data_IF_780670637762
#
_entry.id   IF_780670637762
#
_cell.length_a   1.000
_cell.length_b   1.000
_cell.length_c   1.000
_cell.angle_alpha   90.00
_cell.angle_beta   90.00
_cell.angle_gamma   90.00
#
_symmetry.space_group_name_H-M   'P 1'
#
loop_
_entity.id
_entity.type
_entity.pdbx_description
1 polymer ?
#
# COMPACT_ATOMS: atom_id res chain seq x y z
N UNK A 1 -9.27 -11.03 -7.59
CA UNK A 1 -8.31 -10.37 -7.56
C UNK A 1 -7.35 -10.10 -5.63
N UNK A 2 -6.38 -10.14 -5.17
CA UNK A 2 -5.90 -10.01 -3.77
C UNK A 2 -6.65 -8.93 -3.16
N UNK A 3 -6.07 -8.13 -4.01
CA UNK A 3 -5.87 -6.43 -3.56
C UNK A 3 -7.33 -5.84 -3.00
N UNK A 4 -9.04 -6.84 -3.61
CA UNK A 4 -9.78 -6.82 -3.00
C UNK A 4 -10.27 -7.49 -1.67
N UNK A 5 -9.75 -8.47 -1.60
CA UNK A 5 -9.68 -9.70 -0.69
C UNK A 5 -8.82 -9.15 0.26
N UNK A 6 -7.30 -8.71 0.56
CA UNK A 6 -6.93 -8.16 1.57
C UNK A 6 -7.18 -6.74 1.99
N UNK A 7 -8.17 -5.79 1.21
CA UNK A 7 -9.13 -5.13 2.25
C UNK A 7 -10.45 -5.60 3.00
N UNK A 8 -10.34 -7.13 2.86
CA UNK A 8 -11.43 -7.20 3.84
C UNK A 8 -10.87 -8.11 5.19
N UNK A 9 -9.79 -8.17 5.49
CA UNK A 9 -8.97 -8.15 6.77
C UNK A 9 -8.18 -6.97 7.46
N UNK A 10 -8.03 -6.67 8.69
CA UNK A 10 -7.28 -5.75 9.30
C UNK A 10 -5.82 -6.52 9.20
N UNK A 11 -4.67 -5.74 8.93
CA UNK A 11 -3.58 -6.19 9.27
C UNK A 11 -2.88 -6.09 10.20
N UNK A 12 -1.89 -7.58 10.07
CA UNK A 12 -2.17 -8.32 11.84
C UNK A 12 -1.02 -7.65 12.43
N UNK A 13 -0.72 -6.25 12.33
CA UNK A 13 0.16 -5.26 13.10
C UNK A 13 -0.73 -3.79 13.35
N UNK A 14 -2.13 -4.32 12.75
CA UNK A 14 -3.50 -3.24 13.42
C UNK A 14 -2.97 -3.24 14.86
N UNK A 15 -3.02 -2.10 16.02
CA UNK A 15 -3.62 -2.29 17.17
C UNK A 15 -5.14 -2.05 17.08
N UNK A 16 -6.07 -2.01 16.30
CA UNK A 16 -7.27 -1.65 16.28
C UNK A 16 -8.79 -2.88 16.24
N UNK A 17 -7.82 -4.26 16.35
CA UNK A 17 -8.61 -5.29 16.12
C UNK A 17 -8.06 -6.19 16.50
N UNK A 18 -8.57 -6.79 18.14
CA UNK A 18 -8.19 -7.82 18.47
C UNK A 18 -9.15 -9.09 18.03
N UNK A 19 -10.19 -8.50 17.32
CA UNK A 19 -11.32 -9.28 16.54
C UNK A 19 -10.44 -10.32 15.86
N UNK A 20 -10.06 -12.04 16.10
CA UNK A 20 -9.71 -12.65 15.53
C UNK A 20 -10.79 -12.79 14.57
N UNK A 21 -12.04 -12.31 14.09
CA UNK A 21 -12.64 -13.22 13.49
C UNK A 21 -11.82 -12.07 11.96
N UNK A 22 -11.82 -10.69 12.03
CA UNK A 22 -11.15 -9.95 10.82
C UNK A 22 -9.55 -10.45 10.47
N UNK A 23 -8.79 -11.15 11.07
CA UNK A 23 -7.44 -11.94 10.64
C UNK A 23 -7.48 -12.49 9.34
N UNK A 24 -6.93 -12.42 8.73
CA UNK A 24 -6.84 -14.05 7.83
C UNK A 24 -6.35 -15.00 8.26
N UNK A 25 -6.77 -16.29 7.82
CA UNK A 25 -6.80 -17.47 8.70
C UNK A 25 -5.04 -17.83 7.97
N UNK A 26 -4.87 -18.56 8.74
CA UNK A 26 -2.56 -18.58 8.85
C UNK A 26 -2.32 -18.70 7.26
N UNK A 27 -2.31 -17.69 7.16
CA UNK A 27 -1.71 -17.75 5.54
C UNK A 27 -0.13 -17.36 5.57
N UNK A 28 0.77 -18.65 5.55
CA UNK A 28 1.86 -18.83 5.47
C UNK A 28 2.85 -17.36 4.66
N UNK A 29 1.76 -16.54 4.11
CA UNK A 29 2.46 -15.46 2.90
C UNK A 29 3.67 -15.14 3.47
N UNK A 30 4.52 -15.01 2.90
CA UNK A 30 5.93 -14.68 2.73
C UNK A 30 6.19 -13.02 2.72
N UNK A 31 6.82 -12.30 3.79
CA UNK A 31 6.51 -11.11 3.76
C UNK A 31 8.11 -10.78 2.47
N UNK A 32 7.38 -10.01 1.71
CA UNK A 32 9.01 -9.70 0.69
C UNK A 32 9.04 -8.50 0.64
N UNK A 33 8.43 -7.76 1.69
CA UNK A 33 9.31 -6.52 2.15
C UNK A 33 8.44 -5.61 3.10
N UNK A 34 8.89 -4.20 3.15
CA UNK A 34 7.88 -2.85 4.12
C UNK A 34 8.25 -1.74 3.36
N UNK A 35 7.12 -1.49 3.20
CA UNK A 35 6.96 -0.06 2.67
C UNK A 35 6.52 1.32 3.40
N UNK A 36 6.89 2.20 3.95
CA UNK A 36 6.79 3.55 4.44
C UNK A 36 7.24 4.90 3.97
N UNK A 37 6.70 6.03 4.24
CA UNK A 37 7.32 6.89 4.25
C UNK A 37 8.27 7.18 5.20
N UNK A 38 9.54 8.07 4.78
CA UNK A 38 10.44 8.23 5.43
C UNK A 38 10.66 10.14 6.15
N UNK A 39 9.20 10.38 4.94
CA UNK A 39 9.26 11.92 5.11
C UNK A 39 8.14 12.31 4.26
N UNK A 40 7.01 13.30 4.58
CA UNK A 40 5.64 13.39 3.79
C UNK A 40 5.52 13.44 2.41
N UNK A 41 6.81 13.08 1.78
CA UNK A 41 6.91 12.96 0.18
C UNK A 41 7.61 11.67 -0.05
N UNK A 42 8.48 10.93 0.38
CA UNK A 42 9.42 9.97 -0.32
C UNK A 42 8.59 8.31 0.59
N UNK A 43 8.34 7.65 -0.77
CA UNK A 43 7.94 6.34 -0.44
C UNK A 43 9.24 5.82 -0.36
N UNK A 44 9.26 4.49 0.23
CA UNK A 44 10.46 3.66 0.84
C UNK A 44 10.08 2.34 0.54
N UNK A 45 10.83 1.35 0.00
CA UNK A 45 10.28 0.21 0.00
C UNK A 45 11.97 -0.51 0.33
N UNK A 46 12.04 -1.04 1.78
CA UNK A 46 13.13 -2.25 1.99
C UNK A 46 12.18 -3.70 1.79
N UNK A 47 13.20 -4.29 0.65
CA UNK A 47 13.14 -5.51 0.69
C UNK A 47 14.30 -6.15 1.14
N UNK A 48 14.40 -5.85 1.73
CA UNK A 48 15.91 -6.93 2.75
C UNK A 48 14.71 -7.29 4.02
N UNK A 49 14.58 -8.47 4.15
CA UNK A 49 14.15 -9.48 4.59
C UNK A 49 14.79 -10.66 5.29
N UNK A 50 14.47 -11.16 6.60
CA UNK A 50 15.35 -12.51 6.82
C UNK A 50 15.87 -13.67 6.10
N UNK A 51 14.93 -13.03 4.38
CA UNK A 51 15.22 -14.58 3.79
C UNK A 51 16.25 -13.96 2.23
N UNK A 52 16.00 -12.90 2.66
CA UNK A 52 16.91 -12.49 1.14
C UNK A 52 17.06 -10.94 1.24
N UNK A 53 18.00 -10.29 1.00
CA UNK A 53 18.76 -9.00 0.78
C UNK A 53 18.93 -8.49 -0.54
N UNK A 54 17.78 -8.28 -1.49
CA UNK A 54 17.46 -7.39 -2.47
C UNK A 54 17.75 -6.21 -2.53
N UNK A 55 17.25 -5.08 -0.98
CA UNK A 55 17.99 -3.86 -1.25
C UNK A 55 16.47 -3.03 -0.64
N UNK A 56 17.23 -1.36 -0.72
CA UNK A 56 15.79 -0.62 -0.36
C UNK A 56 15.96 0.48 -1.09
N UNK A 57 15.23 0.96 -1.82
CA UNK A 57 14.00 2.02 -2.82
C UNK A 57 13.77 2.98 -2.46
N UNK A 58 14.48 3.98 -1.77
CA UNK A 58 13.61 5.26 -1.59
C UNK A 58 13.49 6.05 -3.11
N UNK A 59 12.02 6.76 -3.07
CA UNK A 59 11.58 6.85 -4.63
C UNK A 59 11.14 8.22 -5.12
N UNK A 60 10.58 8.67 -5.69
CA UNK A 60 10.02 10.03 -6.04
C UNK A 60 9.38 8.99 -7.29
N UNK A 61 8.08 10.19 -7.30
CA UNK A 61 7.07 9.64 -7.96
C UNK A 61 7.47 10.61 -9.53
N UNK A 62 6.97 9.74 -10.80
CA UNK A 62 7.52 9.82 -12.04
C UNK A 62 6.58 10.29 -13.16
N UNK A 63 5.43 8.85 -13.06
CA UNK A 63 4.08 9.36 -13.04
C UNK A 63 2.87 8.36 -12.35
N UNK A 64 1.38 9.10 -12.86
CA UNK A 64 0.33 8.60 -12.41
C UNK A 64 -0.51 8.44 -13.28
N UNK A 65 -1.57 7.73 -12.81
CA UNK A 65 -2.45 7.30 -14.41
C UNK A 65 -4.00 6.57 -12.99
N UNK A 66 -5.16 7.34 -13.64
CA UNK A 66 -6.17 6.69 -13.05
C UNK A 66 -6.32 5.12 -12.94
N UNK A 67 -6.74 4.57 -11.72
CA UNK A 67 -6.88 3.52 -11.76
C UNK A 67 -8.26 2.57 -12.91
N UNK A 68 -8.43 1.67 -13.47
CA UNK A 68 -9.24 1.36 -14.45
C UNK A 68 -10.85 1.68 -13.44
N UNK A 69 -12.05 1.72 -14.04
CA UNK A 69 -13.28 2.17 -13.95
C UNK A 69 -13.78 1.87 -12.73
N UNK A 70 -13.21 -0.19 -12.73
CA UNK A 70 -13.45 -1.24 -12.88
C UNK A 70 -13.18 -1.69 -11.49
N UNK A 71 -12.17 -0.77 -11.10
CA UNK A 71 -10.70 -1.34 -9.85
C UNK A 71 -11.93 -1.54 -8.15
N UNK A 72 -11.47 -2.65 -7.54
CA UNK A 72 -11.99 -2.49 -6.23
C UNK A 72 -11.89 -1.69 -5.77
N UNK A 73 -13.39 -1.25 -5.10
CA UNK A 73 -13.17 -0.32 -3.66
C UNK A 73 -13.10 -0.86 -2.80
N UNK A 74 -12.28 0.49 -2.12
CA UNK A 74 -13.12 0.19 -0.29
C UNK A 74 -13.41 -0.49 0.30
N UNK A 75 -13.14 -0.41 1.34
CA UNK A 75 -14.34 -0.91 3.01
C UNK A 75 -15.27 0.23 2.92
N UNK A 76 -15.27 0.98 2.53
CA UNK A 76 -16.15 2.19 2.73
C UNK A 76 -16.87 3.00 1.40
N UNK A 77 -16.55 2.13 0.60
CA UNK A 77 -16.65 2.68 -1.13
C UNK A 77 -15.57 3.71 -1.80
N UNK A 78 -15.00 3.80 -1.12
CA UNK A 78 -13.71 4.45 -1.44
C UNK A 78 -12.91 4.30 -2.87
N UNK A 79 -13.04 4.85 -3.93
CA UNK A 79 -12.47 5.01 -5.43
C UNK A 79 -11.01 4.40 -5.09
N UNK A 80 -10.45 3.08 -5.86
CA UNK A 80 -8.87 3.08 -5.88
C UNK A 80 -8.05 3.99 -6.36
N UNK A 81 -7.00 4.55 -5.82
CA UNK A 81 -5.94 5.14 -5.74
C UNK A 81 -5.19 4.89 -7.25
N UNK A 82 -4.88 6.11 -7.98
CA UNK A 82 -4.14 6.18 -8.84
C UNK A 82 -2.72 5.17 -9.14
N UNK A 83 -2.50 4.05 -10.35
CA UNK A 83 -1.66 3.34 -10.62
C UNK A 83 -0.41 4.79 -10.66
N UNK A 84 1.08 4.14 -10.19
CA UNK A 84 1.97 5.32 -9.88
C UNK A 84 3.26 4.45 -10.70
N UNK A 85 4.16 5.01 -11.24
CA UNK A 85 5.02 4.95 -11.86
C UNK A 85 6.39 6.07 -10.90
N UNK A 86 6.81 4.76 -10.12
CA UNK A 86 7.93 5.47 -9.32
C UNK A 86 9.36 5.16 -9.39
N UNK A 87 10.27 6.33 -9.65
CA UNK A 87 11.38 6.19 -9.95
C UNK A 87 12.55 5.99 -8.69
N UNK A 88 13.53 4.98 -8.92
CA UNK A 88 14.62 4.98 -7.18
C UNK A 88 15.38 6.45 -7.30
N UNK A 89 15.92 6.89 -6.54
CA UNK A 89 16.41 7.87 -5.95
C UNK A 89 17.94 7.22 -5.88
N UNK A 90 18.79 8.27 -5.89
CA UNK A 90 20.54 7.92 -6.24
C UNK A 90 20.96 7.00 -4.98
N UNK A 91 20.24 6.81 -3.81
CA UNK A 91 20.51 6.52 -2.61
C UNK A 91 19.57 4.99 -2.67
N UNK A 92 19.22 4.16 -3.68
CA UNK A 92 18.76 3.19 -3.96
C UNK A 92 19.72 1.94 -3.75
N UNK A 93 19.79 0.33 -3.51
CA UNK A 93 20.51 0.01 -3.07
C UNK A 93 20.22 -1.41 -3.89
N UNK A 94 20.64 -2.58 -4.50
CA UNK A 94 20.16 -3.59 -4.60
C UNK A 94 20.22 -3.94 -6.84
N UNK A 95 20.46 -2.21 -6.91
CA UNK A 95 20.10 -2.31 -8.76
C UNK A 95 18.64 -2.03 -9.14
N UNK A 96 17.91 -1.65 -8.11
CA UNK A 96 16.59 -1.47 -8.40
C UNK A 96 16.24 0.35 -8.48
N UNK A 97 15.59 0.39 -9.56
CA UNK A 97 15.53 1.23 -10.47
C UNK A 97 13.81 1.92 -10.54
N UNK A 98 12.91 1.31 -10.08
CA UNK A 98 11.71 1.77 -10.59
C UNK A 98 10.31 0.55 -9.92
N UNK A 99 9.24 1.13 -8.99
CA UNK A 99 8.63 0.73 -8.33
C UNK A 99 7.51 0.90 -9.66
N UNK A 100 6.26 -0.04 -9.47
CA UNK A 100 5.24 0.43 -9.91
C UNK A 100 3.93 -0.78 -8.59
N UNK A 101 3.19 0.78 -8.52
CA UNK A 101 2.28 0.44 -7.59
C UNK A 101 0.71 0.62 -8.80
N UNK A 102 0.03 -0.84 -9.26
CA UNK A 102 -1.07 -1.11 -9.71
C UNK A 102 -1.90 -2.11 -9.36
N UNK A 103 -2.73 -1.95 -10.16
CA UNK A 103 -4.23 -3.21 -9.42
C UNK A 103 -4.42 -2.85 -8.28
N UNK A 104 -4.67 -1.30 -8.02
CA UNK A 104 -5.05 -0.92 -6.92
C UNK A 104 -6.41 -0.65 -6.23
N UNK A 105 -6.86 -1.06 -5.11
CA UNK A 105 -8.25 -1.33 -4.75
C UNK A 105 -8.56 -0.34 -3.37
N UNK A 106 -9.29 0.70 -3.11
CA UNK A 106 -9.60 1.73 -2.35
C UNK A 106 -8.65 2.56 -2.35
N UNK A 107 -9.09 3.42 -1.13
CA UNK A 107 -7.31 4.22 -0.31
C UNK A 107 -7.83 5.92 -1.20
N UNK A 108 -8.27 6.18 -1.84
CA UNK A 108 -8.89 7.73 -2.58
C UNK A 108 -9.27 8.41 -1.25
N UNK A 109 -9.00 9.69 -0.55
CA UNK A 109 -9.64 10.24 0.40
C UNK A 109 -11.42 10.93 -0.09
N UNK A 110 -12.18 11.14 1.05
CA UNK A 110 -13.03 11.39 1.05
C UNK A 110 -13.08 13.07 0.13
N UNK A 111 -14.06 13.06 -0.68
CA UNK A 111 -14.27 14.32 -0.89
C UNK A 111 -14.22 15.52 -0.26
N UNK A 112 -14.60 15.79 0.77
CA UNK A 112 -14.61 16.35 2.28
C UNK A 112 -14.10 15.64 3.51
N UNK A 113 -13.75 16.85 4.73
CA UNK A 113 -13.58 15.81 5.65
C UNK A 113 -14.22 15.82 6.96
N UNK A 114 -15.75 16.53 6.25
CA UNK A 114 -16.86 16.82 7.01
C UNK A 114 -17.01 15.36 7.88
N UNK A 115 -17.43 15.42 9.15
CA UNK A 115 -17.87 14.50 10.24
C UNK A 115 -16.84 13.52 9.80
N UNK A 116 -15.40 13.52 9.28
CA UNK A 116 -14.52 12.64 10.03
C UNK A 116 -13.69 13.41 11.27
N UNK A 117 -12.87 12.54 12.19
CA UNK A 117 -12.32 12.61 13.30
C UNK A 117 -11.15 13.64 12.38
N UNK A 118 -10.18 14.56 13.45
CA UNK A 118 -8.85 15.62 12.91
C UNK A 118 -8.04 14.51 12.42
N UNK A 119 -7.90 12.99 12.59
CA UNK A 119 -7.30 12.49 12.18
C UNK A 119 -7.61 11.20 11.69
N UNK A 120 -7.80 10.39 10.58
CA UNK A 120 -8.21 9.29 10.22
C UNK A 120 -7.23 8.44 8.89
N UNK A 121 -7.62 7.14 8.72
CA UNK A 121 -6.66 6.58 7.82
C UNK A 121 -7.72 5.69 6.62
N UNK A 122 -7.23 6.12 5.42
CA UNK A 122 -8.46 5.33 4.59
C UNK A 122 -7.33 3.65 4.05
N UNK A 123 -7.98 2.66 3.95
CA UNK A 123 -6.85 1.58 3.71
C UNK A 123 -7.29 1.43 2.37
N UNK A 124 -6.44 0.76 1.69
CA UNK A 124 -5.76 0.28 0.63
C UNK A 124 -4.91 -0.89 -0.10
N UNK A 125 -5.19 -1.28 -0.93
CA UNK A 125 -4.57 -2.20 -1.34
C UNK A 125 -3.77 -1.70 -2.79
N UNK A 126 -2.41 -2.72 -3.10
CA UNK A 126 -1.94 -2.96 -4.54
C UNK A 126 -1.59 -4.25 -4.57
N UNK A 127 -1.48 -4.85 -6.27
CA UNK A 127 -0.62 -5.91 -6.09
C UNK A 127 0.31 -5.56 -7.76
#
# INVERSE_FOLDING_TARGET
MLPKLALQFDLPYSPLSDDKSKKMGPTELIVSGKHFFTNSTTPFFNLDTKRAQIGEVPCSKLNATAAPADAPKGRKGEIAVPWLRLAANPDATGGLHQVFRVETAGGSSPATCQGQPAAFTVEYAAE
#
